data_IF_295099474845
#
_entry.id   IF_295099474845
#
_cell.length_a   1.000
_cell.length_b   1.000
_cell.length_c   1.000
_cell.angle_alpha   90.00
_cell.angle_beta   90.00
_cell.angle_gamma   90.00
#
_symmetry.space_group_name_H-M   'P 1'
#
loop_
_entity.id
_entity.type
_entity.pdbx_description
1 polymer ?
#
# COMPACT_ATOMS: atom_id res chain seq x y z
N UNK A 1 -2.28 24.31 -29.65
CA UNK A 1 -3.31 24.43 -29.03
C UNK A 1 -3.22 24.35 -27.19
N UNK A 2 -2.21 25.60 -26.45
CA UNK A 2 -1.75 24.97 -25.35
C UNK A 2 -3.76 25.16 -24.43
N UNK A 3 -3.53 24.32 -23.51
CA UNK A 3 -4.71 24.43 -22.66
C UNK A 3 -4.09 24.85 -21.08
N UNK A 4 -4.35 26.37 -21.31
CA UNK A 4 -3.87 26.85 -19.51
C UNK A 4 -4.78 26.49 -19.38
N UNK A 5 -4.45 25.20 -18.15
CA UNK A 5 -5.34 25.34 -17.21
C UNK A 5 -5.15 26.53 -15.90
N UNK A 6 -6.38 26.52 -15.55
CA UNK A 6 -6.86 27.58 -14.47
C UNK A 6 -5.94 27.33 -13.19
N UNK A 7 -5.48 28.96 -12.77
CA UNK A 7 -4.90 28.74 -11.82
C UNK A 7 -4.62 28.51 -10.14
N UNK A 8 -5.90 28.77 -10.56
CA UNK A 8 -7.14 28.22 -9.10
C UNK A 8 -7.12 26.41 -8.68
N UNK A 9 -6.99 25.69 -9.92
CA UNK A 9 -7.14 24.41 -9.75
C UNK A 9 -5.74 24.15 -9.50
N UNK A 10 -4.60 24.58 -9.59
CA UNK A 10 -2.93 24.43 -9.73
C UNK A 10 -2.89 24.54 -8.06
N UNK A 11 -3.15 26.24 -7.40
CA UNK A 11 -3.07 25.85 -6.32
C UNK A 11 -3.60 25.10 -4.62
N UNK A 12 -4.82 24.68 -5.48
CA UNK A 12 -5.98 23.92 -4.48
C UNK A 12 -5.08 22.54 -4.69
N UNK A 13 -4.51 22.23 -5.95
CA UNK A 13 -3.59 20.68 -6.00
C UNK A 13 -2.85 20.59 -5.49
N UNK A 14 -2.10 21.77 -5.06
CA UNK A 14 -1.12 21.66 -4.33
C UNK A 14 -0.90 21.86 -3.17
N UNK A 15 -2.40 22.56 -2.46
CA UNK A 15 -2.35 22.75 -1.13
C UNK A 15 -2.85 20.68 -0.53
N UNK A 16 -3.75 20.30 -1.72
CA UNK A 16 -4.07 18.78 -0.71
C UNK A 16 -2.84 17.98 -1.18
N UNK A 17 -1.65 17.81 -1.59
CA UNK A 17 -0.83 17.55 -1.88
C UNK A 17 0.05 17.77 -0.88
N UNK A 18 0.15 18.96 -0.30
CA UNK A 18 1.03 19.48 1.11
C UNK A 18 0.51 18.78 2.24
N UNK A 19 -1.13 18.88 2.14
CA UNK A 19 -1.58 18.77 3.40
C UNK A 19 -1.61 17.13 4.13
N UNK A 20 -1.31 16.11 2.80
CA UNK A 20 -1.15 14.68 2.90
C UNK A 20 0.31 13.97 2.95
N UNK A 21 1.09 14.68 2.32
CA UNK A 21 2.92 13.96 2.37
C UNK A 21 2.92 13.70 3.22
N UNK A 22 2.46 14.09 4.29
CA UNK A 22 3.39 12.54 5.87
C UNK A 22 2.31 11.21 5.26
N UNK A 23 1.47 11.37 4.62
CA UNK A 23 0.55 9.99 4.75
C UNK A 23 1.34 8.95 3.66
N UNK A 24 2.01 9.61 2.47
CA UNK A 24 3.13 9.45 1.73
C UNK A 24 4.22 8.60 2.96
N UNK A 25 4.98 9.06 3.74
CA UNK A 25 5.83 8.78 5.01
C UNK A 25 5.12 7.41 5.38
N UNK A 26 4.36 7.73 6.34
CA UNK A 26 3.30 6.82 6.88
C UNK A 26 3.06 5.20 6.23
N UNK A 27 2.58 5.83 4.75
CA UNK A 27 1.93 4.19 4.07
C UNK A 27 3.84 3.43 4.03
N UNK A 28 4.61 4.44 3.09
CA UNK A 28 5.65 3.46 2.83
C UNK A 28 6.47 2.86 3.80
N UNK A 29 6.58 3.83 5.03
CA UNK A 29 7.19 2.84 6.20
C UNK A 29 6.40 1.27 6.70
N UNK A 30 5.66 1.79 6.36
CA UNK A 30 4.36 0.62 6.83
C UNK A 30 4.49 -0.54 5.55
N UNK A 31 4.87 -0.27 4.40
CA UNK A 31 4.86 -1.48 3.33
C UNK A 31 6.32 -2.24 3.52
N UNK A 32 7.50 -1.26 3.98
CA UNK A 32 8.70 -1.30 4.12
C UNK A 32 9.38 -2.12 4.90
N UNK A 33 8.23 -2.66 6.08
CA UNK A 33 8.21 -3.47 7.42
C UNK A 33 8.08 -4.88 6.88
N UNK A 34 7.59 -4.53 5.83
CA UNK A 34 7.24 -6.05 4.96
C UNK A 34 7.79 -6.65 3.58
N UNK A 35 8.71 -6.12 3.45
CA UNK A 35 9.83 -5.79 2.38
C UNK A 35 11.56 -6.47 3.07
N UNK A 36 11.75 -7.47 1.85
CA UNK A 36 13.15 -7.59 1.85
C UNK A 36 14.21 -6.28 2.11
N UNK A 37 15.30 -6.22 2.61
CA UNK A 37 15.57 -4.89 3.07
C UNK A 37 17.07 -4.44 2.05
N UNK A 38 16.57 -5.08 0.76
CA UNK A 38 17.02 -4.35 -0.63
C UNK A 38 16.21 -3.49 -1.29
N UNK A 39 15.07 -3.14 -0.91
CA UNK A 39 13.97 -2.41 -1.10
C UNK A 39 14.03 -0.96 -0.54
N UNK A 40 14.65 0.17 -0.96
CA UNK A 40 14.98 1.28 0.11
C UNK A 40 13.46 2.24 0.13
N UNK A 41 13.46 2.41 1.36
CA UNK A 41 12.25 3.23 1.77
C UNK A 41 12.18 4.48 0.73
N UNK A 42 13.49 5.47 0.69
CA UNK A 42 13.74 6.33 -0.30
C UNK A 42 12.75 6.17 -1.44
N UNK A 43 12.82 5.19 -1.98
CA UNK A 43 12.24 4.81 -3.59
C UNK A 43 11.15 5.12 -3.32
N UNK A 44 10.18 3.90 -2.21
CA UNK A 44 8.26 4.07 -2.06
C UNK A 44 7.92 5.44 -1.71
N UNK A 45 8.82 6.25 -1.06
CA UNK A 45 8.52 7.56 -0.80
C UNK A 45 8.44 8.07 -1.92
N UNK A 46 9.11 8.29 -2.55
CA UNK A 46 9.71 8.57 -4.12
C UNK A 46 8.40 8.67 -5.08
N UNK A 47 7.91 7.25 -4.93
CA UNK A 47 6.99 7.10 -5.67
C UNK A 47 5.87 7.25 -5.33
N UNK A 48 5.53 7.09 -4.09
CA UNK A 48 4.37 7.63 -3.21
C UNK A 48 4.33 9.50 -3.29
N UNK A 49 5.21 9.92 -3.59
CA UNK A 49 4.86 11.41 -3.54
C UNK A 49 4.54 11.35 -4.87
N UNK A 50 4.67 10.46 -6.21
CA UNK A 50 4.27 11.13 -7.54
C UNK A 50 3.11 10.93 -7.26
N UNK A 51 2.66 9.07 -6.99
CA UNK A 51 1.20 9.18 -6.79
C UNK A 51 0.51 9.85 -6.01
N UNK A 52 0.66 10.75 -4.93
CA UNK A 52 0.12 11.55 -4.72
C UNK A 52 -0.49 12.85 -5.34
N UNK A 53 0.76 13.13 -6.35
CA UNK A 53 0.57 14.22 -7.29
C UNK A 53 -0.62 13.69 -8.12
N UNK A 54 -0.48 12.73 -8.22
CA UNK A 54 -1.29 12.37 -9.62
C UNK A 54 -2.78 11.87 -8.77
N UNK A 55 -2.79 11.81 -8.04
CA UNK A 55 -4.27 11.99 -6.93
C UNK A 55 -4.94 13.16 -6.38
N UNK A 56 -3.87 14.33 -6.47
CA UNK A 56 -4.45 15.52 -6.24
C UNK A 56 -5.09 15.85 -7.90
N UNK A 57 -4.45 15.67 -8.85
CA UNK A 57 -4.90 15.78 -10.40
C UNK A 57 -6.49 15.44 -10.81
N UNK A 58 -6.16 14.17 -10.14
CA UNK A 58 -7.65 13.01 -10.49
C UNK A 58 -8.43 13.47 -9.75
N UNK A 59 -8.28 13.94 -8.56
CA UNK A 59 -9.56 14.17 -7.81
C UNK A 59 -10.70 14.95 -7.89
N UNK A 60 -11.86 14.74 -8.09
CA UNK A 60 -12.61 14.88 -8.05
C UNK A 60 -13.76 15.55 -6.92
N UNK A 61 -14.07 16.12 -6.05
CA UNK A 61 -14.91 16.65 -4.88
C UNK A 61 -16.42 16.16 -5.10
N UNK A 62 -16.52 16.01 -6.24
CA UNK A 62 -17.99 15.95 -6.70
C UNK A 62 -18.64 14.34 -6.54
N UNK A 63 -17.78 13.18 -6.20
CA UNK A 63 -17.59 11.94 -6.20
C UNK A 63 -18.12 11.57 -4.56
N UNK A 64 -18.46 12.65 -3.79
CA UNK A 64 -18.53 12.68 -2.50
C UNK A 64 -17.39 11.61 -1.84
N UNK A 65 -16.37 11.11 -2.21
CA UNK A 65 -15.14 10.76 -1.35
C UNK A 65 -14.28 11.46 -1.16
N UNK A 66 -13.98 11.84 0.43
CA UNK A 66 -12.86 12.57 0.89
C UNK A 66 -11.31 12.37 0.19
N UNK A 67 -10.65 13.41 0.20
CA UNK A 67 -9.02 13.39 -0.64
C UNK A 67 -8.38 11.90 0.06
N UNK A 68 -8.45 11.72 1.17
CA UNK A 68 -7.18 11.24 2.17
C UNK A 68 -7.87 9.99 1.10
N UNK A 69 -9.19 9.14 1.72
CA UNK A 69 -9.26 7.80 1.10
C UNK A 69 -9.12 7.65 0.07
N UNK A 70 -9.44 9.02 -1.01
CA UNK A 70 -8.74 8.37 -2.35
C UNK A 70 -7.56 8.45 -2.45
N UNK A 71 -6.56 8.98 -2.01
CA UNK A 71 -5.60 8.82 -2.11
C UNK A 71 -4.41 7.86 -1.57
N UNK A 72 -5.31 7.48 -0.23
CA UNK A 72 -4.80 6.13 -0.01
C UNK A 72 -4.74 4.90 -1.42
N UNK A 73 -5.86 4.71 -1.95
CA UNK A 73 -5.88 3.91 -2.48
C UNK A 73 -4.92 3.63 -4.22
N UNK A 74 -4.53 5.45 -4.02
CA UNK A 74 -3.58 5.88 -5.31
C UNK A 74 -2.02 5.50 -5.00
N UNK A 75 -1.72 5.82 -3.93
CA UNK A 75 -0.41 6.08 -3.09
C UNK A 75 -0.37 4.34 -3.03
N UNK A 76 -1.22 3.62 -2.44
CA UNK A 76 -1.02 1.90 -2.43
C UNK A 76 -0.68 1.32 -3.88
N UNK A 77 -1.52 1.89 -4.73
CA UNK A 77 -0.99 1.35 -6.34
C UNK A 77 0.23 1.62 -6.68
N UNK A 78 0.72 2.84 -6.72
CA UNK A 78 1.77 3.11 -7.08
C UNK A 78 2.78 2.29 -6.57
N UNK A 79 2.99 2.35 -5.18
CA UNK A 79 4.08 1.93 -4.42
C UNK A 79 4.14 0.23 -4.42
N UNK A 80 3.18 -0.36 -4.71
CA UNK A 80 2.92 -1.55 -5.27
C UNK A 80 3.59 -1.91 -6.78
N UNK A 81 3.13 -1.15 -7.52
CA UNK A 81 3.42 -1.24 -8.87
C UNK A 81 4.41 -0.72 -9.23
N UNK A 82 5.47 0.25 -8.40
CA UNK A 82 6.99 0.21 -8.48
C UNK A 82 7.73 -1.14 -8.10
N UNK A 83 7.13 -2.03 -7.05
CA UNK A 83 7.69 -3.24 -7.01
C UNK A 83 7.26 -4.56 -7.77
N UNK A 84 6.67 -3.68 -8.49
CA UNK A 84 6.32 -5.06 -9.36
C UNK A 84 7.19 -4.55 -10.31
N UNK A 85 8.01 -3.69 -11.02
CA UNK A 85 8.64 -3.49 -11.99
C UNK A 85 9.91 -3.77 -11.57
N UNK A 86 10.19 -4.00 -10.09
CA UNK A 86 11.27 -4.36 -9.30
C UNK A 86 11.50 -5.56 -9.49
N UNK A 87 10.61 -6.32 -9.70
CA UNK A 87 10.51 -8.11 -9.99
C UNK A 87 10.64 -8.60 -8.40
N UNK A 88 10.02 -7.82 -7.42
CA UNK A 88 10.19 -7.73 -6.51
C UNK A 88 9.67 -9.27 -5.77
N UNK A 89 8.55 -9.85 -6.01
CA UNK A 89 7.51 -11.05 -5.50
C UNK A 89 8.57 -12.23 -6.34
N UNK A 90 9.31 -12.54 -4.98
CA UNK A 90 9.50 -14.03 -5.35
C UNK A 90 8.36 -14.92 -5.41
N UNK A 91 7.81 -16.26 -5.97
CA UNK A 91 7.49 -16.71 -6.56
C UNK A 91 6.88 -17.72 -4.95
N UNK A 92 8.26 -17.79 -4.35
CA UNK A 92 8.06 -18.93 -2.97
C UNK A 92 7.45 -17.63 -2.06
N UNK A 93 7.49 -16.32 -1.95
CA UNK A 93 6.36 -15.12 -1.06
C UNK A 93 5.27 -15.43 -1.38
N UNK A 94 4.90 -15.32 -2.72
CA UNK A 94 3.85 -15.32 -3.43
C UNK A 94 2.86 -16.89 -2.85
N UNK A 95 3.50 -17.80 -2.75
CA UNK A 95 3.05 -19.35 -2.10
C UNK A 95 3.00 -19.29 -1.03
N UNK A 96 3.91 -18.36 -0.12
CA UNK A 96 3.53 -18.06 1.42
C UNK A 96 2.44 -17.52 1.52
N UNK A 97 2.14 -16.39 0.88
CA UNK A 97 0.77 -15.74 1.10
C UNK A 97 -0.69 -16.88 0.78
N UNK A 98 -0.22 -17.29 -0.46
CA UNK A 98 -1.43 -18.27 -0.19
C UNK A 98 -1.76 -19.26 0.50
N UNK A 99 -0.45 -19.81 1.21
CA UNK A 99 -0.61 -21.01 2.05
C UNK A 99 -1.03 -20.35 3.49
N UNK A 100 -0.69 -19.21 4.07
CA UNK A 100 -1.12 -18.42 4.79
C UNK A 100 -2.24 -18.26 4.98
N UNK A 101 -3.10 -17.46 3.89
CA UNK A 101 -4.60 -17.35 4.05
C UNK A 101 -5.63 -18.60 3.82
N UNK A 102 -4.80 -19.25 2.82
CA UNK A 102 -5.56 -20.92 3.11
C UNK A 102 -5.58 -21.63 4.70
N UNK A 103 -4.29 -21.39 5.32
CA UNK A 103 -4.13 -21.76 6.87
C UNK A 103 -5.24 -20.80 7.90
N UNK A 104 -5.66 -19.87 7.75
CA UNK A 104 -6.00 -18.95 8.67
C UNK A 104 -7.86 -19.15 8.39
N UNK A 105 -8.05 -19.20 6.92
CA UNK A 105 -9.16 -19.93 6.53
C UNK A 105 -9.93 -21.31 7.31
N UNK A 106 -8.44 -22.08 7.10
CA UNK A 106 -9.01 -23.44 7.32
C UNK A 106 -9.41 -23.95 9.41
N UNK A 107 -7.64 -23.21 9.70
CA UNK A 107 -8.27 -23.01 11.23
C UNK A 107 -9.21 -21.97 11.72
N UNK A 108 -10.20 -21.03 10.87
CA UNK A 108 -11.15 -20.24 11.61
C UNK A 108 -12.15 -21.51 10.95
N UNK A 109 -12.32 -21.96 10.32
CA UNK A 109 -13.53 -23.05 10.06
C UNK A 109 -13.63 -23.96 11.45
N UNK A 110 -12.67 -24.88 11.43
CA UNK A 110 -11.92 -25.79 12.65
C UNK A 110 -12.59 -25.21 14.34
N UNK A 111 -12.09 -24.09 14.54
CA UNK A 111 -11.93 -23.79 15.47
C UNK A 111 -13.16 -22.86 15.64
N UNK A 112 -13.90 -22.34 14.73
CA UNK A 112 -15.44 -21.45 14.94
C UNK A 112 -15.02 -20.43 15.40
N UNK A 113 -13.59 -19.97 15.28
CA UNK A 113 -13.60 -18.41 16.36
C UNK A 113 -11.93 -17.86 15.14
N UNK A 114 -11.50 -16.61 15.42
CA UNK A 114 -10.47 -15.95 15.26
C UNK A 114 -9.34 -17.27 15.24
N UNK A 115 -7.96 -17.98 14.33
CA UNK A 115 -7.15 -18.46 15.10
C UNK A 115 -6.13 -17.51 15.63
N UNK A 116 -5.68 -18.13 16.97
CA UNK A 116 -4.41 -17.12 17.53
C UNK A 116 -2.72 -17.24 16.32
N UNK A 117 -1.84 -16.35 16.42
CA UNK A 117 -1.06 -16.51 16.00
C UNK A 117 -0.15 -17.86 16.14
N UNK A 118 0.00 -18.09 17.65
CA UNK A 118 0.57 -19.58 17.93
C UNK A 118 0.20 -20.66 17.03
N UNK A 119 -1.01 -20.68 16.84
CA UNK A 119 -2.04 -21.79 16.36
C UNK A 119 -2.13 -21.71 14.56
N UNK A 120 -1.76 -20.50 13.97
CA UNK A 120 -1.11 -20.16 12.96
C UNK A 120 -0.06 -21.17 12.35
N UNK A 121 0.90 -20.44 13.07
CA UNK A 121 2.86 -20.60 13.15
C UNK A 121 2.42 -22.42 13.36
N UNK A 122 1.93 -22.61 14.05
CA UNK A 122 1.79 -24.81 14.45
C UNK A 122 1.66 -25.03 13.23
N UNK A 123 -0.25 -24.54 12.41
CA UNK A 123 0.12 -25.26 11.67
C UNK A 123 0.35 -25.02 9.84
N UNK A 124 1.16 -23.89 9.90
CA UNK A 124 1.89 -23.79 9.17
C UNK A 124 3.64 -24.69 8.83
N UNK A 125 3.82 -25.12 9.86
CA UNK A 125 5.14 -25.77 10.36
C UNK A 125 6.28 -24.91 10.13
N UNK A 126 5.61 -23.72 10.05
CA UNK A 126 6.80 -22.65 10.51
C UNK A 126 7.22 -22.68 12.18
N UNK A 127 8.02 -22.80 12.50
CA UNK A 127 8.78 -22.44 13.77
C UNK A 127 8.66 -21.26 14.14
N UNK A 128 7.98 -21.25 15.31
CA UNK A 128 7.67 -19.23 15.70
C UNK A 128 9.21 -19.21 15.90
N UNK A 129 9.49 -18.18 15.06
CA UNK A 129 11.43 -17.58 15.02
C UNK A 129 11.51 -16.85 16.45
N UNK A 130 12.47 -17.13 16.66
CA UNK A 130 12.89 -16.73 18.16
C UNK A 130 13.33 -14.91 17.87
#
# INVERSE_FOLDING_TARGET
>A
MRMTTPQGDVAERNQLVLQHVGLVKAMAHRLAQRLPSQVELSDLISVGVIGLIEAAHRYRPSMGVPFDAFARRRLQGAMLDALRDLDWAPRSLRKLRRDLDGTIARLRHELAREPEEQEIAAAMELSAGE
#
